data_IF_478942811058
#
_entry.id   IF_478942811058
#
_cell.length_a   1.000
_cell.length_b   1.000
_cell.length_c   1.000
_cell.angle_alpha   90.00
_cell.angle_beta   90.00
_cell.angle_gamma   90.00
#
_symmetry.space_group_name_H-M   'P 1'
#
loop_
_entity.id
_entity.type
_entity.pdbx_description
1 polymer ?
#
# COMPACT_ATOMS: atom_id res chain seq x y z
N UNK A 1 24.85 -16.56 -21.89
CA UNK A 1 25.77 -15.35 -21.69
C UNK A 1 23.88 -14.77 -20.81
N UNK A 2 24.56 -14.24 -19.60
CA UNK A 2 24.11 -13.28 -18.95
C UNK A 2 22.90 -12.36 -19.36
N UNK A 3 21.94 -12.03 -19.26
CA UNK A 3 21.77 -10.85 -19.54
C UNK A 3 21.83 -9.66 -18.53
N UNK A 4 22.06 -8.93 -19.02
CA UNK A 4 22.44 -7.48 -17.91
C UNK A 4 20.53 -7.26 -17.73
N UNK A 5 20.57 -6.87 -16.85
CA UNK A 5 18.93 -6.31 -16.24
C UNK A 5 18.99 -4.77 -15.97
N UNK A 6 18.52 -4.30 -17.21
CA UNK A 6 18.45 -2.82 -17.09
C UNK A 6 16.95 -2.50 -15.86
N UNK A 7 17.83 -2.02 -15.06
CA UNK A 7 16.42 -1.48 -14.05
C UNK A 7 16.47 0.09 -14.62
N UNK A 8 15.07 0.22 -14.94
CA UNK A 8 14.57 1.17 -15.26
C UNK A 8 14.08 2.07 -13.99
N UNK A 9 15.07 2.88 -13.89
CA UNK A 9 14.97 3.22 -12.15
C UNK A 9 13.72 4.17 -11.90
N UNK A 10 13.40 5.12 -13.54
CA UNK A 10 12.90 6.60 -13.36
C UNK A 10 10.97 6.05 -13.74
N UNK A 11 10.49 4.79 -13.07
CA UNK A 11 9.03 5.10 -13.24
C UNK A 11 8.27 6.06 -12.76
N UNK A 12 7.65 7.02 -13.20
CA UNK A 12 6.73 7.97 -13.13
C UNK A 12 5.35 7.42 -13.33
N UNK A 13 4.35 7.97 -12.73
CA UNK A 13 2.86 7.44 -12.39
C UNK A 13 2.22 7.99 -12.63
N UNK A 14 1.14 7.25 -12.80
CA UNK A 14 -0.38 8.21 -13.36
C UNK A 14 -1.52 7.26 -13.30
N UNK A 15 -2.28 8.16 -12.53
CA UNK A 15 -3.87 7.83 -13.27
C UNK A 15 -4.01 7.51 -14.61
N UNK A 16 -4.42 6.10 -14.69
CA UNK A 16 -4.36 5.11 -15.86
C UNK A 16 -6.14 5.28 -16.81
N UNK A 17 -7.18 5.13 -14.81
CA UNK A 17 -8.27 4.92 -15.06
C UNK A 17 -8.58 5.64 -13.80
N UNK A 18 -10.14 5.73 -13.87
CA UNK A 18 -11.50 5.62 -12.74
C UNK A 18 -12.44 5.69 -13.17
N UNK A 19 -13.37 5.05 -12.58
CA UNK A 19 -14.22 5.09 -12.63
C UNK A 19 -15.43 5.22 -11.45
N UNK A 20 -16.55 6.19 -11.97
CA UNK A 20 -17.20 6.68 -10.77
C UNK A 20 -18.71 6.06 -10.67
N UNK A 21 -18.74 5.52 -9.46
CA UNK A 21 -20.17 4.46 -9.36
C UNK A 21 -20.48 5.13 -8.40
N UNK A 22 -21.58 6.31 -8.80
CA UNK A 22 -22.95 7.02 -8.00
C UNK A 22 -23.51 6.21 -7.22
N UNK A 23 -24.50 5.26 -7.66
CA UNK A 23 -25.21 4.23 -6.89
C UNK A 23 -24.53 3.98 -5.48
N UNK A 24 -23.29 3.14 -5.62
CA UNK A 24 -22.84 2.38 -4.84
C UNK A 24 -21.90 3.24 -4.02
N UNK A 25 -21.76 5.06 -4.41
CA UNK A 25 -21.03 6.02 -3.60
C UNK A 25 -19.58 5.41 -3.73
N UNK A 26 -18.76 5.48 -5.20
CA UNK A 26 -17.48 4.71 -4.63
C UNK A 26 -16.85 5.49 -5.84
N UNK A 27 -15.93 5.45 -5.99
CA UNK A 27 -14.95 5.84 -7.32
C UNK A 27 -13.72 5.01 -6.70
N UNK A 28 -13.17 4.01 -8.38
CA UNK A 28 -11.95 3.18 -8.34
C UNK A 28 -11.08 4.14 -9.14
N UNK A 29 -10.21 3.98 -8.44
CA UNK A 29 -8.91 4.43 -9.82
C UNK A 29 -8.14 3.27 -9.55
N UNK A 30 -7.43 3.56 -11.23
CA UNK A 30 -6.20 2.94 -11.88
C UNK A 30 -5.00 3.74 -11.35
N UNK A 31 -3.73 3.27 -10.90
CA UNK A 31 -2.81 3.66 -11.22
C UNK A 31 -1.87 2.79 -12.06
N UNK A 32 -1.13 3.49 -13.23
CA UNK A 32 -0.15 3.06 -13.17
C UNK A 32 1.53 3.63 -13.27
N UNK A 33 2.40 2.89 -13.79
CA UNK A 33 3.86 3.10 -13.83
C UNK A 33 4.74 3.53 -15.09
N UNK A 34 4.88 3.81 -15.96
CA UNK A 34 5.51 4.01 -16.95
C UNK A 34 6.16 5.37 -16.64
N UNK A 35 6.10 6.02 -18.19
CA UNK A 35 7.38 7.88 -18.44
C UNK A 35 6.54 8.43 -19.35
N UNK A 36 6.31 9.69 -18.74
CA UNK A 36 6.03 11.23 -19.20
C UNK A 36 6.93 11.15 -20.23
N UNK A 37 6.49 10.88 -21.33
CA UNK A 37 7.10 11.46 -22.75
C UNK A 37 7.36 13.20 -23.13
N UNK A 38 8.55 13.65 -23.74
CA UNK A 38 8.24 15.02 -24.10
C UNK A 38 7.18 15.60 -24.22
N UNK A 39 6.15 15.58 -24.88
CA UNK A 39 4.53 15.99 -24.80
C UNK A 39 4.37 16.13 -23.98
N UNK A 40 4.26 15.61 -22.84
CA UNK A 40 3.57 15.50 -21.51
C UNK A 40 2.56 14.25 -21.67
N UNK A 41 2.59 13.36 -22.76
CA UNK A 41 1.68 12.06 -22.61
C UNK A 41 2.60 10.96 -21.45
N UNK A 42 1.47 10.62 -20.81
CA UNK A 42 1.89 9.18 -19.93
C UNK A 42 1.79 8.43 -20.63
N UNK A 43 2.72 7.30 -21.11
CA UNK A 43 3.05 5.86 -21.56
C UNK A 43 3.16 5.17 -20.21
N UNK A 44 2.12 4.21 -20.12
CA UNK A 44 1.86 2.72 -19.40
C UNK A 44 3.20 1.65 -20.03
N UNK A 45 4.26 1.37 -18.79
CA UNK A 45 5.30 0.64 -19.19
C UNK A 45 3.81 -0.68 -19.47
N UNK A 46 4.66 -1.95 -20.26
CA UNK A 46 4.17 -2.79 -21.23
C UNK A 46 4.05 -4.05 -19.72
N UNK A 47 3.17 -5.06 -19.73
CA UNK A 47 3.33 -6.02 -18.63
C UNK A 47 2.95 -5.80 -17.47
N UNK A 48 3.22 -4.45 -17.06
CA UNK A 48 2.79 -4.15 -15.58
C UNK A 48 1.63 -4.44 -14.66
N UNK A 49 1.53 -4.64 -13.52
CA UNK A 49 -0.09 -4.63 -12.77
C UNK A 49 0.42 -3.19 -12.48
N UNK A 50 -1.53 -3.10 -12.67
CA UNK A 50 -2.10 -1.59 -11.98
C UNK A 50 -2.56 -1.86 -10.94
N UNK A 51 -2.12 -0.72 -9.84
CA UNK A 51 -2.63 -0.72 -8.85
C UNK A 51 -4.18 0.08 -8.01
N UNK A 52 -4.58 -0.80 -7.94
CA UNK A 52 -6.60 -0.16 -7.90
C UNK A 52 -6.84 0.11 -6.50
N UNK A 53 -7.37 1.45 -5.81
CA UNK A 53 -7.77 1.97 -4.97
C UNK A 53 -9.58 2.24 -5.20
N UNK A 54 -9.76 1.82 -4.03
CA UNK A 54 -11.29 1.94 -3.78
C UNK A 54 -11.87 3.23 -2.97
N UNK A 55 -12.00 4.22 -3.77
CA UNK A 55 -12.84 5.65 -2.38
C UNK A 55 -13.85 5.36 -1.85
N UNK A 56 -14.32 4.98 -1.01
CA UNK A 56 -15.80 5.16 -0.36
C UNK A 56 -16.00 5.18 0.83
N UNK A 57 -17.16 5.26 1.50
CA UNK A 57 -17.96 5.70 2.85
C UNK A 57 -17.17 7.34 2.66
N UNK A 58 -16.69 7.75 4.05
CA UNK A 58 -16.25 9.22 4.37
C UNK A 58 -15.06 9.45 2.99
N UNK A 59 -14.23 8.89 2.56
CA UNK A 59 -13.57 8.79 1.46
C UNK A 59 -13.99 9.39 0.60
N UNK A 60 -15.08 8.68 0.25
CA UNK A 60 -15.75 9.47 -1.34
C UNK A 60 -16.97 11.14 -0.71
N UNK A 61 -17.30 10.81 0.48
CA UNK A 61 -18.36 12.01 1.05
C UNK A 61 -16.83 13.52 1.04
N UNK A 62 -15.55 13.21 1.49
CA UNK A 62 -14.79 14.15 1.12
C UNK A 62 -14.00 14.47 -0.12
N UNK A 63 -14.31 13.61 -0.86
CA UNK A 63 -13.85 13.76 -2.64
C UNK A 63 -15.15 14.54 -2.77
N UNK A 64 -16.96 14.02 -2.48
CA UNK A 64 -17.37 15.14 -3.37
C UNK A 64 -18.06 16.38 -2.40
N UNK A 65 -17.03 16.97 -1.26
CA UNK A 65 -17.32 17.80 -0.66
C UNK A 65 -16.60 19.24 -1.77
N UNK A 66 -17.56 20.20 -1.10
CA UNK A 66 -17.10 21.13 -2.12
C UNK A 66 -15.87 22.07 -1.15
N UNK A 67 -14.63 22.26 -1.95
CA UNK A 67 -13.49 23.55 -1.57
C UNK A 67 -13.72 24.76 -1.50
N UNK A 68 -12.27 25.18 -1.74
CA UNK A 68 -12.77 26.44 -1.89
C UNK A 68 -12.16 26.56 -3.58
N UNK A 69 -11.32 25.11 -4.63
CA UNK A 69 -11.14 25.42 -5.25
C UNK A 69 -12.36 24.80 -6.55
N UNK A 70 -13.34 23.74 -6.02
CA UNK A 70 -13.77 23.21 -6.24
C UNK A 70 -15.48 23.09 -6.07
N UNK A 71 -16.01 23.21 -6.88
CA UNK A 71 -17.70 22.92 -6.16
C UNK A 71 -18.20 21.38 -5.49
N UNK A 72 -19.09 21.17 -4.96
CA UNK A 72 -19.27 20.13 -4.46
C UNK A 72 -20.58 18.95 -5.51
N UNK A 73 -19.93 17.98 -5.61
CA UNK A 73 -20.79 16.95 -6.51
C UNK A 73 -19.78 16.37 -7.85
N UNK A 74 -18.46 17.13 -7.90
CA UNK A 74 -17.65 16.96 -9.17
C UNK A 74 -16.23 16.53 -8.26
N UNK A 75 -15.40 15.62 -9.16
CA UNK A 75 -13.91 16.06 -8.93
C UNK A 75 -13.24 15.75 -10.48
N UNK A 76 -12.05 16.44 -10.34
CA UNK A 76 -10.67 16.77 -11.27
C UNK A 76 -10.11 14.98 -10.76
N UNK A 77 -9.29 14.88 -11.98
CA UNK A 77 -8.10 13.52 -11.76
C UNK A 77 -7.35 13.75 -10.63
N UNK A 78 -7.02 15.30 -10.63
CA UNK A 78 -5.77 15.39 -9.49
C UNK A 78 -6.31 15.19 -8.47
N UNK A 79 -7.57 15.47 -7.54
CA UNK A 79 -8.43 15.58 -6.67
C UNK A 79 -8.02 14.18 -5.84
N UNK A 80 -7.90 13.46 -6.80
CA UNK A 80 -7.83 11.29 -6.93
C UNK A 80 -6.19 11.12 -5.80
N UNK A 81 -5.17 12.04 -6.07
CA UNK A 81 -3.88 11.82 -5.46
C UNK A 81 -4.08 11.44 -4.25
N UNK A 82 -4.96 12.40 -3.89
CA UNK A 82 -4.66 12.78 -2.07
C UNK A 82 -5.33 11.24 -1.20
N UNK A 83 -6.37 10.63 -2.21
CA UNK A 83 -6.94 9.28 -1.68
C UNK A 83 -6.12 8.46 -1.97
N UNK A 84 -5.52 8.32 -3.29
CA UNK A 84 -4.43 7.13 -3.47
C UNK A 84 -3.64 7.13 -2.14
N UNK A 85 -2.65 8.44 -2.33
CA UNK A 85 -1.46 8.17 -1.28
C UNK A 85 -1.65 8.33 0.16
N UNK A 86 -3.07 8.46 0.80
CA UNK A 86 -3.98 8.13 1.71
C UNK A 86 -4.15 6.37 2.13
N UNK A 87 -4.09 5.94 0.90
CA UNK A 87 -4.53 4.50 0.68
C UNK A 87 -3.19 4.26 1.18
N UNK A 88 -2.17 4.22 0.46
CA UNK A 88 -0.95 3.63 0.54
C UNK A 88 -0.50 3.64 2.04
N UNK A 89 -0.31 5.46 1.99
CA UNK A 89 0.03 5.20 3.53
C UNK A 89 -0.22 4.07 4.69
N UNK A 90 -1.59 4.12 4.78
CA UNK A 90 -2.46 2.95 5.13
C UNK A 90 -1.92 1.66 5.00
N UNK A 91 -1.84 1.27 4.02
CA UNK A 91 -1.56 -0.13 3.83
C UNK A 91 0.19 -0.60 4.04
N UNK A 92 0.96 0.43 4.66
CA UNK A 92 2.17 0.35 4.56
C UNK A 92 2.27 0.21 6.41
N UNK A 93 1.48 1.53 6.96
CA UNK A 93 1.12 0.98 7.91
C UNK A 93 0.70 -0.36 8.45
N UNK A 94 -0.57 -1.11 8.13
CA UNK A 94 -0.97 -2.16 8.50
C UNK A 94 0.05 -3.25 8.55
N UNK A 95 1.38 -2.88 7.25
CA UNK A 95 2.21 -3.97 6.85
C UNK A 95 3.14 -4.07 8.18
N UNK A 96 3.70 -2.65 8.64
CA UNK A 96 4.55 -2.57 9.50
C UNK A 96 4.05 -2.81 11.17
N UNK A 97 2.61 -2.72 11.20
CA UNK A 97 1.90 -3.49 12.28
C UNK A 97 2.07 -4.72 12.38
N UNK A 98 1.79 -5.38 11.27
CA UNK A 98 1.48 -6.98 11.11
C UNK A 98 3.06 -7.57 11.33
N UNK A 99 4.28 -6.61 10.70
CA UNK A 99 5.56 -7.24 11.09
C UNK A 99 6.05 -7.28 12.58
N UNK A 100 5.46 -6.06 13.31
CA UNK A 100 6.02 -5.81 14.68
C UNK A 100 5.14 -6.87 15.48
N UNK A 101 3.84 -7.06 14.98
CA UNK A 101 3.20 -8.05 16.12
C UNK A 101 3.62 -9.43 15.85
N UNK A 102 4.47 -10.14 14.42
CA UNK A 102 4.99 -11.10 14.08
C UNK A 102 6.75 -11.23 14.79
N UNK A 103 7.24 -10.55 14.49
CA UNK A 103 8.59 -9.79 15.96
C UNK A 103 8.41 -10.49 17.51
N UNK A 104 7.14 -9.67 17.47
CA UNK A 104 6.79 -9.98 19.03
C UNK A 104 6.43 -11.63 19.30
N UNK A 105 5.70 -11.83 18.47
CA UNK A 105 5.07 -13.13 18.88
C UNK A 105 6.64 -14.49 19.02
N UNK A 106 7.43 -14.08 17.56
CA UNK A 106 8.68 -15.09 17.30
C UNK A 106 9.73 -14.62 18.79
N UNK A 107 9.81 -13.77 19.21
CA UNK A 107 10.32 -12.92 20.87
C UNK A 107 10.32 -13.75 21.65
N UNK A 108 8.55 -13.78 21.78
CA UNK A 108 8.10 -14.44 22.96
C UNK A 108 8.22 -16.21 23.15
N UNK A 109 8.39 -16.47 21.57
CA UNK A 109 8.22 -18.16 21.46
C UNK A 109 9.52 -18.52 21.69
N UNK A 110 10.81 -17.33 21.48
CA UNK A 110 12.10 -18.03 21.88
C UNK A 110 12.44 -17.90 23.23
N UNK A 111 11.91 -16.96 24.06
CA UNK A 111 11.65 -16.37 25.50
C UNK A 111 11.44 -18.25 26.27
N UNK A 112 10.13 -18.61 25.46
CA UNK A 112 9.33 -19.94 25.91
C UNK A 112 11.05 -20.64 26.06
N UNK A 113 11.02 -21.34 24.80
CA UNK A 113 11.55 -22.17 25.12
C UNK A 113 13.36 -22.11 25.46
N UNK A 114 13.70 -21.01 25.59
CA UNK A 114 15.02 -20.62 26.66
C UNK A 114 14.70 -21.27 27.64
N UNK A 115 13.27 -20.71 28.33
CA UNK A 115 12.93 -20.59 29.82
C UNK A 115 12.92 -22.60 29.64
N UNK A 116 12.23 -22.71 29.13
CA UNK A 116 12.21 -24.51 29.35
C UNK A 116 13.34 -25.32 29.25
N UNK A 117 14.31 -24.89 28.60
CA UNK A 117 15.76 -25.29 28.24
C UNK A 117 16.77 -25.25 29.18
N UNK A 118 16.23 -24.17 30.11
CA UNK A 118 16.93 -23.77 31.46
C UNK A 118 16.02 -24.44 32.71
N UNK A 119 15.05 -25.01 32.28
CA UNK A 119 14.07 -25.41 33.74
C UNK A 119 14.87 -27.39 33.38
N UNK A 120 14.62 -27.66 32.36
CA UNK A 120 15.03 -28.92 31.85
C UNK A 120 16.68 -29.21 32.83
N UNK A 121 17.78 -28.21 32.26
CA UNK A 121 18.72 -28.06 32.77
C UNK A 121 19.19 -28.23 34.38
N UNK A 122 18.24 -27.27 35.19
CA UNK A 122 18.35 -27.08 36.28
C UNK A 122 17.80 -28.54 37.38
N UNK A 123 16.45 -29.08 36.81
CA UNK A 123 15.80 -30.28 36.69
C UNK A 123 17.03 -31.48 37.01
N UNK A 124 18.05 -31.76 35.85
CA UNK A 124 19.17 -32.68 35.78
C UNK A 124 20.07 -32.49 37.13
N UNK A 125 20.41 -31.28 37.26
CA UNK A 125 21.51 -31.24 38.08
C UNK A 125 21.06 -31.37 39.18
N UNK A 126 19.46 -31.73 40.03
CA UNK A 126 18.98 -31.44 41.14
C UNK A 126 18.62 -33.02 41.51
N UNK A 127 18.81 -33.77 40.61
CA UNK A 127 18.72 -35.42 40.58
C UNK A 127 20.24 -36.44 40.59
N UNK A 128 21.06 -35.75 40.35
CA UNK A 128 22.25 -36.33 40.73
C UNK A 128 22.74 -35.90 42.28
#
# INVERSE_FOLDING_TARGET
MSRKREVILDQDEDIVAYEHHLPGRMVRVMVGFGTILPDGEFKAAEEQNYENFIIQGVGYDNLMAATETKPAGVFRKEDLWQFVDLGRANVVAEREKIMQEKIKKEAIAAAIAKTELELEEANKNVKS
#
